data_IF_600117781757
#
_entry.id   IF_600117781757
#
_cell.length_a   1.000
_cell.length_b   1.000
_cell.length_c   1.000
_cell.angle_alpha   90.00
_cell.angle_beta   90.00
_cell.angle_gamma   90.00
#
_symmetry.space_group_name_H-M   'P 1'
#
loop_
_entity.id
_entity.type
_entity.pdbx_description
1 polymer ?
#
# COMPACT_ATOMS: atom_id res chain seq x y z
N UNK A 1 11.65 -20.91 32.55
CA UNK A 1 10.28 -21.08 32.75
C UNK A 1 9.70 -20.74 31.28
N UNK A 2 9.64 -21.75 30.47
CA UNK A 2 9.16 -22.55 29.16
C UNK A 2 7.31 -21.78 28.79
N UNK A 3 7.08 -20.51 28.15
CA UNK A 3 6.12 -20.10 28.14
C UNK A 3 5.03 -21.92 27.46
N UNK A 4 3.49 -21.09 27.88
CA UNK A 4 2.21 -22.70 27.83
C UNK A 4 1.88 -22.57 26.48
N UNK A 5 1.85 -23.53 25.57
CA UNK A 5 1.20 -23.54 24.23
C UNK A 5 0.04 -22.55 24.01
N UNK A 6 -0.69 -22.20 24.98
CA UNK A 6 -1.75 -21.03 24.60
C UNK A 6 -1.60 -19.95 25.09
N UNK A 7 -0.83 -19.70 25.80
CA UNK A 7 0.29 -18.26 26.00
C UNK A 7 0.90 -18.02 24.70
N UNK A 8 1.25 -19.02 24.15
CA UNK A 8 2.32 -18.56 22.67
C UNK A 8 1.58 -18.64 21.06
N UNK A 9 0.71 -19.38 21.36
CA UNK A 9 -0.49 -19.13 20.06
C UNK A 9 -0.95 -17.76 20.43
N UNK A 10 -1.41 -16.93 21.39
CA UNK A 10 -2.17 -15.68 21.86
C UNK A 10 -1.36 -14.53 21.57
N UNK A 11 0.10 -14.51 21.93
CA UNK A 11 1.11 -13.64 21.13
C UNK A 11 1.28 -14.20 19.78
N UNK A 12 1.51 -15.05 19.32
CA UNK A 12 1.38 -15.00 17.68
C UNK A 12 0.44 -14.15 17.01
N UNK A 13 -0.99 -14.60 17.60
CA UNK A 13 -1.73 -13.85 17.06
C UNK A 13 -1.95 -12.69 17.41
N UNK A 14 -1.73 -11.83 18.31
CA UNK A 14 -1.16 -10.42 18.50
C UNK A 14 -0.55 -9.74 17.58
N UNK A 15 1.02 -10.58 17.23
CA UNK A 15 1.27 -10.19 16.51
C UNK A 15 1.31 -9.95 14.61
N UNK A 16 0.15 -11.05 14.55
CA UNK A 16 -0.28 -11.46 13.45
C UNK A 16 -1.08 -10.02 12.96
N UNK A 17 -2.16 -9.84 14.01
CA UNK A 17 -3.08 -8.31 14.17
C UNK A 17 -2.18 -7.03 13.64
N UNK A 18 -1.11 -6.89 14.61
CA UNK A 18 -0.19 -5.83 14.03
C UNK A 18 0.48 -5.75 12.70
N UNK A 19 0.45 -6.92 12.53
CA UNK A 19 1.49 -6.92 11.00
C UNK A 19 0.33 -6.67 10.02
N UNK A 20 -0.84 -7.50 10.01
CA UNK A 20 -2.02 -6.68 9.26
C UNK A 20 -2.53 -5.75 8.79
N UNK A 21 -2.67 -5.36 10.08
CA UNK A 21 -3.27 -3.53 10.35
C UNK A 21 -2.25 -2.64 10.31
N UNK A 22 -0.89 -2.81 10.21
CA UNK A 22 -0.06 -1.69 9.84
C UNK A 22 0.85 -1.77 8.74
N UNK A 23 0.80 -3.02 8.22
CA UNK A 23 1.59 -3.53 6.55
C UNK A 23 0.30 -3.36 5.70
N UNK A 24 -1.20 -3.86 5.50
CA UNK A 24 -1.93 -3.93 4.73
C UNK A 24 -3.00 -2.77 5.35
N UNK A 25 -3.99 -2.72 6.20
CA UNK A 25 -4.84 -1.93 6.83
C UNK A 25 -4.64 -0.58 6.67
N UNK A 26 -3.48 0.19 7.32
CA UNK A 26 -2.68 1.24 6.79
C UNK A 26 -2.13 2.00 5.67
N UNK A 27 -1.85 1.38 4.46
CA UNK A 27 -1.64 1.94 3.60
C UNK A 27 -2.47 1.85 2.65
N UNK A 28 -3.42 0.83 2.62
CA UNK A 28 -4.58 0.58 1.81
C UNK A 28 -5.80 1.61 2.48
N UNK A 29 -5.85 1.60 4.01
CA UNK A 29 -6.82 3.22 4.06
C UNK A 29 -6.21 3.92 3.88
N UNK A 30 -5.00 4.91 4.26
CA UNK A 30 -4.45 6.18 3.27
C UNK A 30 -5.07 6.38 1.99
N UNK A 31 -5.10 5.23 0.81
CA UNK A 31 -5.82 5.56 -0.63
C UNK A 31 -7.12 5.75 -0.61
N UNK A 32 -8.05 4.41 0.23
CA UNK A 32 -9.45 4.74 0.58
C UNK A 32 -10.08 5.96 1.09
N UNK A 33 -9.75 6.27 2.09
CA UNK A 33 -9.86 7.10 2.74
C UNK A 33 -9.34 8.50 2.22
N UNK A 34 -8.38 8.72 1.71
CA UNK A 34 -7.88 10.38 1.11
C UNK A 34 -8.73 10.54 -0.43
N UNK A 35 -9.39 8.91 -1.25
CA UNK A 35 -10.36 9.34 -2.51
C UNK A 35 -11.62 9.61 -1.63
N UNK A 36 -12.29 8.56 -0.92
CA UNK A 36 -13.08 8.77 -0.40
C UNK A 36 -13.78 10.33 0.35
N UNK A 37 -12.79 10.65 1.07
CA UNK A 37 -12.82 12.32 1.68
C UNK A 37 -12.77 13.33 0.56
N UNK A 38 -12.44 12.71 -0.83
CA UNK A 38 -11.89 13.63 -1.59
C UNK A 38 -13.29 13.80 -2.81
N UNK A 39 -13.82 12.44 -3.00
CA UNK A 39 -15.17 12.25 -4.02
C UNK A 39 -16.32 12.88 -2.99
N UNK A 40 -16.32 13.20 -1.81
CA UNK A 40 -16.96 13.63 -1.01
C UNK A 40 -17.65 14.93 -1.03
N UNK A 41 -16.09 15.51 -1.30
CA UNK A 41 -16.14 16.89 -1.51
C UNK A 41 -16.05 17.45 -3.18
N UNK A 42 -16.56 16.51 -3.92
CA UNK A 42 -17.00 17.00 -5.36
C UNK A 42 -16.42 17.82 -5.90
N UNK A 43 -14.93 17.30 -6.25
CA UNK A 43 -14.47 18.09 -6.53
C UNK A 43 -14.48 18.93 -8.28
N UNK A 44 -14.33 20.42 -8.49
CA UNK A 44 -14.91 20.48 -9.88
C UNK A 44 -13.86 20.35 -10.91
N UNK A 45 -12.67 20.27 -10.75
CA UNK A 45 -11.62 19.71 -11.53
C UNK A 45 -10.72 18.61 -11.01
N UNK A 46 -9.73 18.05 -12.23
CA UNK A 46 -8.72 17.28 -11.70
C UNK A 46 -7.83 18.30 -10.51
N UNK A 47 -7.46 19.34 -11.00
CA UNK A 47 -6.50 20.08 -9.57
C UNK A 47 -7.22 20.41 -8.34
N UNK A 48 -8.13 20.71 -8.45
CA UNK A 48 -8.97 20.31 -7.24
C UNK A 48 -9.05 19.01 -6.59
N UNK A 49 -9.37 18.26 -7.36
CA UNK A 49 -9.59 16.78 -6.82
C UNK A 49 -7.60 16.41 -5.90
N UNK A 50 -6.79 16.99 -6.85
CA UNK A 50 -5.73 16.63 -6.24
C UNK A 50 -5.07 17.27 -5.32
N UNK A 51 -5.25 18.34 -5.15
CA UNK A 51 -5.11 19.09 -3.74
C UNK A 51 -5.75 19.07 -2.74
N UNK A 52 -6.89 18.16 -2.82
CA UNK A 52 -8.16 17.63 -1.84
C UNK A 52 -7.24 16.29 -1.78
N UNK A 53 -6.93 15.52 -2.47
CA UNK A 53 -5.88 14.36 -2.44
C UNK A 53 -4.82 14.37 -1.27
N UNK A 54 -3.81 15.36 -1.37
CA UNK A 54 -3.05 15.68 -0.84
C UNK A 54 -2.75 16.32 0.53
N UNK A 55 -4.13 17.32 0.75
CA UNK A 55 -4.44 17.53 1.76
C UNK A 55 -4.77 16.70 2.82
N UNK A 56 -5.70 15.64 2.61
CA UNK A 56 -6.04 14.63 3.42
C UNK A 56 -4.65 13.51 3.87
N UNK A 57 -4.20 13.07 2.84
CA UNK A 57 -2.69 12.26 2.54
C UNK A 57 -1.77 12.80 4.00
N UNK A 58 -1.66 14.31 3.61
CA UNK A 58 -0.88 15.26 4.50
C UNK A 58 -0.99 15.33 6.17
N UNK A 59 -2.60 14.91 6.32
CA UNK A 59 -2.76 14.27 7.49
C UNK A 59 -2.86 13.42 8.30
N UNK A 60 -3.14 12.00 7.60
CA UNK A 60 -2.71 10.71 7.29
C UNK A 60 -1.27 10.17 7.56
N UNK A 61 -0.26 11.30 6.88
CA UNK A 61 0.92 10.93 7.09
C UNK A 61 1.93 10.42 8.70
N UNK A 62 1.30 10.85 9.19
CA UNK A 62 2.13 10.48 10.53
C UNK A 62 1.31 9.65 11.64
N UNK A 63 0.17 9.20 10.87
CA UNK A 63 -0.70 7.62 11.46
C UNK A 63 0.15 6.75 10.82
N UNK A 64 0.25 6.67 8.96
CA UNK A 64 0.54 5.59 8.67
C UNK A 64 2.08 5.93 8.73
N UNK A 65 3.54 7.14 9.20
CA UNK A 65 4.73 6.51 9.33
C UNK A 65 4.44 5.46 10.93
N UNK A 66 3.30 6.09 11.70
CA UNK A 66 3.51 5.25 13.11
C UNK A 66 3.41 4.08 12.65
N UNK A 67 2.73 3.48 12.32
CA UNK A 67 1.93 2.00 11.35
C UNK A 67 3.37 1.32 10.70
N UNK A 68 4.01 1.90 9.90
CA UNK A 68 5.13 1.25 9.35
C UNK A 68 6.22 1.17 10.02
N UNK A 69 6.29 2.06 11.13
CA UNK A 69 7.30 2.02 12.19
C UNK A 69 7.14 0.52 13.14
N UNK A 70 5.61 0.62 13.29
CA UNK A 70 5.19 -0.39 13.93
C UNK A 70 5.42 -1.96 13.49
N UNK A 71 4.98 -1.73 12.08
CA UNK A 71 5.22 -2.79 11.20
C UNK A 71 6.90 -3.39 11.02
N UNK A 72 7.90 -2.29 11.00
CA UNK A 72 9.13 -2.65 11.27
C UNK A 72 9.29 -4.10 12.59
N UNK A 73 8.55 -3.03 13.65
CA UNK A 73 9.18 -3.50 14.82
C UNK A 73 8.36 -5.35 14.67
N UNK A 74 7.27 -5.20 14.52
CA UNK A 74 6.56 -6.88 14.50
C UNK A 74 7.56 -7.55 13.85
N UNK A 75 8.08 -7.22 12.54
CA UNK A 75 8.79 -8.03 11.83
C UNK A 75 10.22 -8.57 12.12
N UNK A 76 10.73 -7.54 12.26
CA UNK A 76 12.16 -7.44 13.21
C UNK A 76 11.46 -8.93 14.43
N UNK A 77 10.64 -8.54 15.20
CA UNK A 77 10.64 -9.58 16.69
C UNK A 77 10.23 -10.77 15.84
N UNK A 78 9.20 -10.89 14.86
CA UNK A 78 9.15 -11.87 14.40
C UNK A 78 10.22 -13.03 13.72
N UNK A 79 10.93 -12.23 12.78
CA UNK A 79 12.23 -13.25 12.67
C UNK A 79 12.87 -14.40 13.73
N UNK A 80 12.85 -13.54 14.48
CA UNK A 80 13.24 -14.89 15.92
C UNK A 80 12.31 -15.40 16.65
N UNK A 81 10.99 -14.63 16.86
CA UNK A 81 10.13 -15.69 18.01
C UNK A 81 9.06 -16.35 17.26
N UNK A 82 8.76 -15.79 15.85
CA UNK A 82 7.33 -15.91 15.17
C UNK A 82 8.07 -16.04 13.47
N UNK A 83 8.58 -17.25 12.86
CA UNK A 83 9.55 -17.10 11.85
C UNK A 83 8.52 -17.73 11.03
N UNK A 84 6.75 -18.39 11.08
CA UNK A 84 6.11 -18.66 10.42
C UNK A 84 5.40 -17.23 10.03
N UNK A 85 5.19 -16.41 10.84
CA UNK A 85 4.62 -14.77 10.65
C UNK A 85 5.68 -14.31 9.91
N UNK A 86 6.65 -14.19 9.92
CA UNK A 86 7.44 -13.46 8.63
C UNK A 86 7.44 -13.94 7.33
N UNK A 87 7.20 -15.54 7.23
CA UNK A 87 7.48 -15.92 5.84
C UNK A 87 6.50 -15.87 5.65
N UNK A 88 4.98 -16.05 6.23
CA UNK A 88 3.57 -14.95 5.89
C UNK A 88 3.72 -13.91 4.64
N UNK A 89 3.95 -12.88 5.92
CA UNK A 89 4.34 -11.63 5.80
C UNK A 89 5.46 -11.29 4.39
N UNK A 90 5.81 -11.93 4.36
CA UNK A 90 7.42 -11.88 2.93
C UNK A 90 6.76 -12.58 1.78
N UNK A 91 6.01 -14.01 1.69
CA UNK A 91 5.37 -14.63 0.98
C UNK A 91 4.17 -13.68 0.28
N UNK A 92 3.41 -12.93 1.12
CA UNK A 92 1.95 -11.74 0.62
C UNK A 92 2.90 -10.81 0.25
N UNK A 93 3.73 -10.19 0.69
CA UNK A 93 4.37 -8.74 0.21
C UNK A 93 4.78 -9.27 -1.58
N UNK A 94 5.81 -10.27 -1.73
CA UNK A 94 6.09 -11.15 -2.99
C UNK A 94 4.87 -11.59 -3.75
N UNK A 95 3.88 -12.38 -3.01
CA UNK A 95 2.64 -12.16 -4.24
C UNK A 95 1.76 -11.17 -4.34
N UNK A 96 2.15 -10.43 -3.72
CA UNK A 96 0.93 -8.63 -4.05
C UNK A 96 1.77 -8.24 -4.94
N UNK A 97 3.05 -8.12 -4.88
CA UNK A 97 4.22 -7.30 -5.98
C UNK A 97 3.80 -8.00 -7.13
N UNK A 98 4.18 -9.39 -7.61
CA UNK A 98 3.37 -10.11 -8.39
C UNK A 98 2.43 -10.11 -9.16
N UNK A 99 1.42 -9.87 -8.14
CA UNK A 99 -0.17 -9.60 -8.57
C UNK A 99 -0.04 -8.57 -9.41
N UNK A 100 0.72 -7.32 -8.81
CA UNK A 100 0.39 -6.15 -9.59
C UNK A 100 0.91 -6.46 -10.61
N UNK A 101 2.27 -6.66 -11.50
CA UNK A 101 3.04 -6.85 -12.41
C UNK A 101 2.33 -7.91 -13.64
N UNK A 102 1.08 -8.75 -12.69
CA UNK A 102 0.14 -9.96 -13.82
C UNK A 102 -0.67 -9.04 -14.13
N UNK A 103 -1.56 -7.87 -13.12
CA UNK A 103 -3.04 -7.46 -13.45
C UNK A 103 -2.06 -6.18 -14.80
N UNK A 104 -0.99 -5.40 -14.27
CA UNK A 104 -0.35 -4.24 -15.26
C UNK A 104 -0.33 -4.83 -16.54
N UNK A 105 0.15 -6.46 -16.90
CA UNK A 105 0.48 -7.14 -18.28
C UNK A 105 -0.81 -7.10 -18.48
N UNK A 106 -1.69 -7.10 -17.94
CA UNK A 106 -3.29 -7.76 -18.70
C UNK A 106 -3.96 -5.81 -19.10
N UNK A 107 -3.71 -5.48 -18.18
CA UNK A 107 -4.42 -4.44 -17.47
C UNK A 107 -4.00 -3.18 -18.50
N UNK A 108 -2.46 -3.07 -19.39
CA UNK A 108 -1.95 -2.18 -19.98
C UNK A 108 -2.37 -2.14 -21.24
N UNK A 109 -2.29 -3.50 -21.98
CA UNK A 109 -2.86 -3.97 -23.13
C UNK A 109 -4.30 -3.48 -23.57
N UNK A 110 -5.18 -4.36 -22.31
CA UNK A 110 -6.48 -4.41 -22.93
C UNK A 110 -7.28 -2.32 -22.36
N UNK A 111 -6.54 -2.79 -21.25
CA UNK A 111 -7.66 -1.51 -20.34
C UNK A 111 -6.93 -0.32 -20.99
N UNK A 112 -5.95 0.24 -21.13
CA UNK A 112 -4.86 1.39 -21.33
C UNK A 112 -4.54 1.51 -22.89
N UNK A 113 -4.55 0.68 -23.87
CA UNK A 113 -4.13 0.64 -25.18
C UNK A 113 -5.27 0.51 -25.67
N UNK A 114 -6.20 -0.15 -25.39
CA UNK A 114 -7.84 -0.19 -26.07
C UNK A 114 -8.56 1.02 -25.23
N UNK A 115 -8.13 2.17 -24.42
CA UNK A 115 -8.78 3.40 -23.70
C UNK A 115 -10.06 2.84 -23.86
N UNK A 116 -10.32 1.85 -23.17
CA UNK A 116 -11.06 1.38 -21.86
C UNK A 116 -10.72 1.82 -20.69
N UNK A 117 -9.57 2.17 -20.45
CA UNK A 117 -9.97 2.23 -18.45
C UNK A 117 -8.69 3.93 -18.84
N UNK A 118 -9.29 4.91 -17.92
CA UNK A 118 -8.88 6.68 -18.22
C UNK A 118 -7.34 6.94 -17.91
N UNK A 119 -6.60 5.68 -17.82
CA UNK A 119 -5.17 6.01 -18.02
C UNK A 119 -4.03 4.96 -16.88
N UNK A 120 -2.91 5.54 -17.07
CA UNK A 120 -1.63 4.37 -16.71
C UNK A 120 -1.82 4.64 -15.53
N UNK A 121 -1.40 4.18 -14.27
CA UNK A 121 -1.44 4.01 -12.91
C UNK A 121 0.06 4.52 -12.86
N UNK A 122 1.21 3.74 -12.76
CA UNK A 122 2.37 4.27 -12.58
C UNK A 122 2.56 5.77 -13.03
N UNK A 123 2.03 6.10 -14.03
CA UNK A 123 2.04 7.78 -14.54
C UNK A 123 1.32 8.75 -13.71
N UNK A 124 -0.09 8.15 -13.41
CA UNK A 124 -0.64 8.85 -12.20
C UNK A 124 -0.59 8.77 -11.02
N UNK A 125 0.09 7.60 -10.52
CA UNK A 125 0.74 8.29 -9.29
C UNK A 125 2.37 9.03 -9.40
N UNK A 126 2.82 8.56 -10.17
CA UNK A 126 3.99 9.41 -10.64
C UNK A 126 3.91 11.00 -10.12
N UNK A 127 2.92 11.00 -11.63
CA UNK A 127 2.04 12.58 -11.09
C UNK A 127 2.19 13.08 -9.92
N UNK A 128 1.38 12.61 -9.50
CA UNK A 128 0.72 12.72 -8.11
C UNK A 128 1.60 13.16 -7.37
N UNK A 129 2.36 11.68 -6.58
CA UNK A 129 3.40 12.38 -5.70
C UNK A 129 4.36 13.27 -6.08
N UNK A 130 4.71 13.38 -7.39
CA UNK A 130 5.89 14.33 -7.58
C UNK A 130 4.94 16.30 -7.90
N UNK A 131 3.86 15.99 -7.98
CA UNK A 131 2.91 17.24 -8.23
C UNK A 131 3.49 17.91 -9.54
N UNK A 132 4.00 17.06 -10.32
CA UNK A 132 4.29 17.30 -11.99
C UNK A 132 3.96 16.70 -13.13
N UNK A 133 3.44 17.27 -13.82
CA UNK A 133 2.76 16.95 -15.48
C UNK A 133 3.73 16.20 -16.35
N UNK A 134 4.96 16.49 -16.05
CA UNK A 134 6.18 16.31 -16.97
C UNK A 134 6.24 15.12 -16.86
N UNK A 135 6.15 14.02 -17.90
CA UNK A 135 6.50 12.65 -17.68
C UNK A 135 8.47 12.11 -18.05
N UNK A 136 8.65 12.13 -16.98
CA UNK A 136 9.99 11.69 -16.98
C UNK A 136 10.75 10.77 -16.15
N UNK A 137 11.84 9.91 -16.66
CA UNK A 137 12.33 8.90 -16.01
C UNK A 137 11.68 9.07 -14.49
N UNK A 138 12.28 10.02 -13.66
CA UNK A 138 11.99 9.80 -12.31
C UNK A 138 10.49 9.49 -12.02
N UNK A 139 9.76 10.44 -12.71
CA UNK A 139 8.40 11.00 -12.23
C UNK A 139 7.56 8.93 -12.48
N UNK A 140 8.35 8.58 -13.77
CA UNK A 140 7.71 6.86 -14.13
C UNK A 140 8.84 6.17 -12.72
N UNK A 141 9.66 6.21 -12.37
CA UNK A 141 10.50 5.14 -11.34
C UNK A 141 9.49 5.46 -9.93
N UNK A 142 9.26 6.49 -9.81
CA UNK A 142 8.46 6.84 -8.11
C UNK A 142 7.21 6.55 -8.70
N UNK A 143 6.41 6.36 -9.98
CA UNK A 143 4.99 6.09 -9.44
C UNK A 143 4.90 4.37 -9.54
N UNK A 144 5.97 3.86 -10.92
CA UNK A 144 6.21 2.23 -10.44
C UNK A 144 6.06 1.40 -9.48
N UNK A 145 7.26 2.01 -8.75
CA UNK A 145 7.42 1.78 -7.21
C UNK A 145 6.65 2.29 -6.07
N UNK A 146 5.42 3.73 -6.39
CA UNK A 146 4.41 3.51 -5.38
C UNK A 146 3.39 2.16 -5.97
N UNK A 147 3.48 2.08 -6.95
CA UNK A 147 1.73 1.39 -7.63
C UNK A 147 2.17 -0.76 -7.21
N UNK A 148 3.60 -0.43 -7.07
CA UNK A 148 4.28 -2.08 -6.64
C UNK A 148 3.99 -2.80 -5.19
N UNK A 149 4.42 -1.32 -4.15
CA UNK A 149 4.28 -1.58 -2.99
C UNK A 149 3.09 -1.10 -2.50
N UNK A 150 1.99 -0.56 -2.79
CA UNK A 150 0.44 -0.16 -2.72
C UNK A 150 0.07 -2.24 -3.16
N UNK A 151 0.61 -2.26 -4.15
CA UNK A 151 0.23 -3.61 -4.22
C UNK A 151 0.41 -4.95 -3.70
N UNK A 152 1.63 -4.70 -3.22
CA UNK A 152 2.72 -5.88 -2.37
C UNK A 152 1.80 -5.70 -0.79
N UNK A 153 1.23 -4.26 -0.23
CA UNK A 153 0.48 -4.22 0.93
C UNK A 153 -0.35 -4.68 0.82
N UNK A 154 -1.66 -5.34 -0.43
CA UNK A 154 -2.77 -5.92 -0.35
C UNK A 154 -1.92 -7.13 -0.53
N UNK A 155 -1.01 -7.97 -0.54
CA UNK A 155 -0.23 -9.07 -0.60
C UNK A 155 -0.44 -9.39 1.09
N UNK A 156 0.17 -8.60 1.84
CA UNK A 156 0.03 -9.05 3.47
C UNK A 156 -1.20 -8.98 4.23
N UNK A 157 -2.47 -8.24 3.05
CA UNK A 157 -3.61 -8.84 4.03
C UNK A 157 -4.02 -10.42 3.31
N UNK A 158 -4.14 -11.12 2.73
CA UNK A 158 -3.94 -12.05 2.03
C UNK A 158 -3.37 -13.50 2.39
#
# INVERSE_FOLDING_TARGET
MTATPAKEARSELFWTLIVLLTGGAAPIGLLLVSTAITMARQPADMMAMMMSIHAVMRGYMPFLILALLVLVIGLVKSYRAYPRLLNRALTGLWAGAVATIALDAIRYPFGVGLRALPGDMPTMFGKFILGSDQVNVGLLLVGYLYHFLNGADFGIVY
#
